data_IF_096853400916
#
_entry.id   IF_096853400916
#
_cell.length_a   1.000
_cell.length_b   1.000
_cell.length_c   1.000
_cell.angle_alpha   90.00
_cell.angle_beta   90.00
_cell.angle_gamma   90.00
#
_symmetry.space_group_name_H-M   'P 1'
#
loop_
_entity.id
_entity.type
_entity.pdbx_description
1 polymer ?
#
# COMPACT_ATOMS: atom_id res chain seq x y z
N UNK A 1 -6.40 8.58 15.12
CA UNK A 1 -5.19 8.20 15.35
C UNK A 1 -4.74 6.87 14.14
N UNK A 2 -5.21 7.11 13.45
CA UNK A 2 -5.19 6.43 11.97
C UNK A 2 -5.44 4.58 11.88
N UNK A 3 -5.92 4.28 13.07
CA UNK A 3 -5.90 2.88 13.29
C UNK A 3 -6.85 2.56 12.26
N UNK A 4 -6.17 1.97 10.92
CA UNK A 4 -6.61 1.25 9.92
C UNK A 4 -5.62 0.72 8.89
N UNK A 5 -6.09 -0.08 8.43
CA UNK A 5 -5.05 -0.89 7.15
C UNK A 5 -5.96 -1.11 6.01
N UNK A 6 -5.27 -0.90 4.82
CA UNK A 6 -5.71 -0.78 3.74
C UNK A 6 -4.86 -1.88 2.68
N UNK A 7 -5.53 -1.88 1.41
CA UNK A 7 -4.60 -2.71 -0.16
C UNK A 7 -4.74 -1.31 -0.77
N UNK A 8 -3.58 -1.56 -1.77
CA UNK A 8 -3.96 -0.99 -3.21
C UNK A 8 -3.97 -1.98 -4.57
N UNK A 9 -4.91 -2.03 -4.82
CA UNK A 9 -5.03 -3.19 -5.78
C UNK A 9 -5.47 -2.71 -7.52
N UNK A 10 -4.34 -3.27 -8.54
CA UNK A 10 -4.82 -2.74 -9.41
C UNK A 10 -5.72 -3.78 -10.74
N UNK A 11 -6.76 -2.87 -10.70
CA UNK A 11 -7.46 -3.80 -11.98
C UNK A 11 -7.06 -3.41 -13.33
N UNK A 12 -6.61 -4.48 -14.22
CA UNK A 12 -5.97 -3.77 -15.53
C UNK A 12 -7.22 -4.09 -16.63
N UNK A 13 -7.63 -3.12 -17.52
CA UNK A 13 -8.54 -3.15 -18.67
C UNK A 13 -8.16 -3.79 -19.73
N UNK A 14 -8.25 -5.10 -20.47
CA UNK A 14 -8.39 -5.47 -21.28
C UNK A 14 -8.79 -5.05 -22.70
N UNK A 15 -8.61 -4.38 -23.54
CA UNK A 15 -9.76 -4.21 -24.37
C UNK A 15 -9.77 -5.00 -25.15
N UNK A 16 -8.88 -5.99 -26.24
CA UNK A 16 -9.18 -6.71 -27.18
C UNK A 16 -10.14 -8.08 -26.28
N UNK A 17 -10.30 -8.39 -25.36
CA UNK A 17 -10.87 -9.20 -24.00
C UNK A 17 -12.20 -8.18 -23.73
N UNK A 18 -12.44 -7.25 -24.01
CA UNK A 18 -13.26 -6.47 -23.04
C UNK A 18 -13.32 -6.61 -21.50
N UNK A 19 -12.34 -6.98 -21.34
CA UNK A 19 -12.81 -7.90 -19.54
C UNK A 19 -11.77 -6.87 -18.79
N UNK A 20 -12.03 -6.80 -17.06
CA UNK A 20 -11.19 -5.91 -16.56
C UNK A 20 -11.07 -7.38 -15.41
N UNK A 21 -9.17 -7.61 -15.59
CA UNK A 21 -8.59 -8.26 -14.60
C UNK A 21 -8.15 -7.45 -13.32
N UNK A 22 -8.68 -8.16 -12.01
CA UNK A 22 -7.90 -7.89 -10.79
C UNK A 22 -6.36 -8.67 -10.60
N UNK A 23 -5.43 -7.84 -10.06
CA UNK A 23 -4.56 -8.34 -9.97
C UNK A 23 -3.96 -8.66 -8.69
N UNK A 24 -4.13 -10.19 -8.33
CA UNK A 24 -3.64 -10.85 -7.07
C UNK A 24 -4.57 -10.52 -5.78
N UNK A 25 -5.94 -10.46 -6.84
CA UNK A 25 -6.78 -9.92 -5.56
C UNK A 25 -6.72 -10.87 -4.22
N UNK A 26 -6.65 -11.91 -4.17
CA UNK A 26 -6.78 -12.78 -3.13
C UNK A 26 -5.38 -13.15 -1.98
N UNK A 27 -4.20 -12.36 -2.54
CA UNK A 27 -2.93 -12.21 -2.05
C UNK A 27 -3.20 -10.70 -1.05
N UNK A 28 -3.67 -10.45 -1.85
CA UNK A 28 -4.09 -8.66 -1.20
C UNK A 28 -4.96 -8.47 -0.39
N UNK A 29 -6.32 -9.28 -0.30
CA UNK A 29 -7.06 -9.15 1.05
C UNK A 29 -6.56 -10.52 1.76
N UNK A 30 -5.73 -11.34 1.68
CA UNK A 30 -5.31 -12.19 2.56
C UNK A 30 -3.97 -11.26 4.12
N UNK A 31 -3.26 -10.35 2.92
CA UNK A 31 -2.57 -9.55 3.84
C UNK A 31 -3.21 -8.34 3.98
N UNK A 32 -4.34 -8.07 3.93
CA UNK A 32 -4.71 -6.40 4.58
C UNK A 32 -5.66 -7.38 6.10
N UNK A 33 -5.79 -8.58 5.78
CA UNK A 33 -6.15 -9.57 7.42
C UNK A 33 -4.76 -9.81 7.91
N UNK A 34 -3.79 -9.90 7.60
CA UNK A 34 -2.75 -10.20 8.16
C UNK A 34 -2.59 -8.79 8.86
N UNK A 35 -2.86 -7.62 7.92
CA UNK A 35 -2.17 -6.36 8.83
C UNK A 35 -3.58 -5.97 9.56
N UNK A 36 -4.33 -6.35 10.18
CA UNK A 36 -5.48 -6.39 11.05
C UNK A 36 -4.94 -7.04 12.64
N UNK A 37 -4.72 -8.39 11.99
CA UNK A 37 -3.75 -9.13 13.09
C UNK A 37 -2.69 -8.43 13.63
N UNK A 38 -1.31 -8.35 12.99
CA UNK A 38 -0.48 -7.13 13.34
C UNK A 38 -0.84 -5.78 13.80
N UNK A 39 -1.79 -4.96 13.80
CA UNK A 39 -2.68 -4.31 14.32
C UNK A 39 -3.21 -4.42 15.59
N UNK A 40 -3.19 -5.90 15.74
CA UNK A 40 -4.50 -6.07 17.26
C UNK A 40 -5.56 -5.81 17.29
N UNK A 41 -6.39 -5.91 15.84
CA UNK A 41 -7.76 -5.40 15.59
C UNK A 41 -8.52 -6.59 16.65
N UNK A 42 -9.73 -6.30 17.66
CA UNK A 42 -10.38 -7.37 18.11
C UNK A 42 -10.95 -7.98 17.36
N UNK A 43 -11.74 -7.65 16.24
CA UNK A 43 -12.13 -8.13 15.23
C UNK A 43 -11.62 -8.38 13.82
N UNK A 44 -12.01 -9.03 12.73
CA UNK A 44 -11.21 -9.29 11.91
C UNK A 44 -12.18 -9.29 10.72
N UNK A 45 -11.64 -8.51 9.63
CA UNK A 45 -12.37 -8.95 8.20
C UNK A 45 -11.95 -9.57 7.64
N UNK A 46 -12.58 -11.07 7.17
CA UNK A 46 -11.60 -11.88 6.43
C UNK A 46 -11.76 -11.64 4.86
N UNK A 47 -10.60 -12.47 4.58
CA UNK A 47 -10.43 -11.67 2.88
C UNK A 47 -11.50 -12.49 1.67
N UNK A 48 -12.45 -13.66 1.96
CA UNK A 48 -13.27 -14.10 1.47
C UNK A 48 -14.16 -13.38 1.00
N UNK A 49 -14.81 -12.73 1.96
CA UNK A 49 -16.14 -11.67 1.39
C UNK A 49 -15.41 -10.44 1.05
N UNK A 50 -14.48 -10.53 1.50
CA UNK A 50 -13.53 -8.68 0.77
C UNK A 50 -13.39 -8.76 -0.70
N UNK A 51 -12.81 -10.30 -1.06
CA UNK A 51 -12.95 -10.64 -2.62
C UNK A 51 -14.34 -10.53 -3.20
N UNK A 52 -15.27 -10.83 -2.63
CA UNK A 52 -16.28 -11.29 -3.51
C UNK A 52 -17.08 -10.01 -3.49
N UNK A 53 -17.12 -9.04 -2.44
CA UNK A 53 -17.54 -7.52 -2.36
C UNK A 53 -17.03 -6.42 -3.21
N UNK A 54 -14.98 -6.65 -3.42
CA UNK A 54 -14.44 -6.36 -4.41
C UNK A 54 -14.88 -6.75 -6.15
N UNK A 55 -15.10 -7.84 -6.13
CA UNK A 55 -15.21 -8.61 -7.63
C UNK A 55 -17.15 -8.22 -7.71
N UNK A 56 -17.96 -7.62 -7.10
CA UNK A 56 -19.19 -7.42 -6.99
C UNK A 56 -19.13 -5.20 -7.30
N UNK A 57 -18.30 -5.03 -7.04
CA UNK A 57 -18.27 -3.40 -6.88
C UNK A 57 -17.91 -3.41 -8.47
N UNK A 58 -16.67 -4.31 -8.47
CA UNK A 58 -16.12 -4.03 -10.15
C UNK A 58 -17.41 -4.38 -11.21
N UNK A 59 -18.43 -5.34 -10.90
CA UNK A 59 -19.24 -5.69 -11.86
C UNK A 59 -20.77 -4.31 -11.91
N UNK A 60 -20.91 -3.56 -10.70
CA UNK A 60 -21.70 -2.79 -10.93
C UNK A 60 -21.23 -1.54 -11.27
N UNK A 61 -20.04 -1.20 -11.22
CA UNK A 61 -19.51 0.17 -11.84
C UNK A 61 -18.90 -0.16 -13.33
N UNK A 62 -18.79 -1.65 -13.75
CA UNK A 62 -18.65 -2.03 -14.96
C UNK A 62 -17.39 -0.91 -15.85
N UNK A 63 -16.61 -0.45 -15.28
CA UNK A 63 -15.54 0.04 -15.87
C UNK A 63 -15.17 -0.94 -16.94
N UNK A 64 -14.73 0.36 -17.98
CA UNK A 64 -14.21 0.14 -19.40
C UNK A 64 -12.70 0.62 -19.51
N UNK A 65 -11.65 1.07 -18.45
CA UNK A 65 -10.83 1.36 -18.31
C UNK A 65 -9.60 0.76 -16.92
N UNK A 66 -8.50 0.61 -16.61
CA UNK A 66 -7.64 0.14 -16.23
C UNK A 66 -8.08 0.77 -14.21
N UNK A 67 -8.17 0.43 -13.12
CA UNK A 67 -8.95 0.89 -12.18
C UNK A 67 -7.36 0.63 -11.25
N UNK A 68 -7.51 1.63 -10.00
CA UNK A 68 -6.94 1.71 -8.67
C UNK A 68 -8.30 1.14 -7.52
N UNK A 69 -7.96 0.10 -6.80
CA UNK A 69 -8.77 0.02 -6.05
C UNK A 69 -8.33 -0.20 -4.70
N UNK A 70 -9.18 0.45 -3.45
CA UNK A 70 -8.59 0.80 -2.36
C UNK A 70 -9.54 0.26 -1.42
N UNK A 71 -9.41 -1.24 -0.52
CA UNK A 71 -10.04 -1.65 0.35
C UNK A 71 -9.39 -1.25 1.70
N UNK A 72 -10.38 -0.69 2.70
CA UNK A 72 -9.96 -0.61 3.89
C UNK A 72 -10.63 -0.97 5.18
N UNK A 73 -10.12 -1.46 6.37
CA UNK A 73 -10.65 -1.58 7.50
C UNK A 73 -10.02 -0.79 8.58
N UNK A 74 -11.22 -0.08 9.44
CA UNK A 74 -10.41 1.07 10.68
C UNK A 74 -11.68 0.55 11.28
N UNK A 75 -11.17 0.85 12.57
CA UNK A 75 -11.47 1.27 13.83
C UNK A 75 -12.59 2.42 13.89
N UNK A 76 -13.96 1.73 14.15
CA UNK A 76 -15.16 2.61 13.82
C UNK A 76 -16.07 2.89 15.18
N UNK A 77 -15.43 2.68 16.50
CA UNK A 77 -15.60 2.95 17.68
C UNK A 77 -15.55 3.91 18.50
N UNK A 78 -16.02 4.56 19.32
CA UNK A 78 -15.32 5.52 20.06
C UNK A 78 -14.69 4.64 21.20
N UNK A 79 -13.52 5.61 21.45
CA UNK A 79 -12.75 5.05 22.77
C UNK A 79 -11.92 5.58 23.08
N UNK A 80 -10.99 4.98 23.77
CA UNK A 80 -9.21 5.41 24.29
C UNK A 80 -8.56 4.99 22.64
N UNK A 81 -6.99 5.40 22.83
CA UNK A 81 -6.39 4.70 22.07
C UNK A 81 -5.66 3.72 21.75
N UNK A 82 -6.24 2.54 22.82
CA UNK A 82 -6.54 0.94 22.80
C UNK A 82 -7.59 0.70 22.88
N UNK A 83 -8.14 1.44 22.30
CA UNK A 83 -9.34 0.58 21.22
C UNK A 83 -9.30 -0.35 20.70
N UNK A 84 -9.89 -1.29 20.13
CA UNK A 84 -9.73 -2.93 19.06
C UNK A 84 -11.04 -2.95 18.29
N UNK A 85 -11.70 -2.23 18.40
CA UNK A 85 -13.27 -2.14 17.68
C UNK A 85 -14.45 -1.79 18.28
N UNK A 86 -15.25 -1.38 17.46
CA UNK A 86 -15.83 -2.21 16.55
C UNK A 86 -14.73 -1.59 15.32
N UNK A 87 -15.32 -3.00 14.20
CA UNK A 87 -14.54 -2.39 12.70
C UNK A 87 -15.80 -2.12 11.90
N UNK A 88 -15.10 -0.80 10.77
CA UNK A 88 -15.62 -0.51 10.01
C UNK A 88 -14.72 -1.05 8.46
N UNK A 89 -15.43 -0.80 7.37
CA UNK A 89 -14.79 -1.63 6.18
C UNK A 89 -15.44 -0.65 5.44
N UNK A 90 -15.02 -0.41 4.07
CA UNK A 90 -14.83 -0.20 2.59
C UNK A 90 -14.17 -0.25 1.69
N UNK A 91 -15.04 -0.46 0.19
CA UNK A 91 -14.01 -0.08 -0.65
C UNK A 91 -14.02 0.95 -1.79
N UNK A 92 -13.03 1.60 -2.12
CA UNK A 92 -13.16 2.60 -3.18
C UNK A 92 -12.76 2.08 -4.32
N UNK A 93 -12.84 2.37 -5.75
CA UNK A 93 -12.57 2.20 -6.83
C UNK A 93 -12.81 3.79 -7.99
N UNK A 94 -11.40 3.66 -8.56
CA UNK A 94 -11.11 5.19 -9.32
C UNK A 94 -10.22 4.45 -10.51
N UNK A 95 -11.06 4.89 -11.90
CA UNK A 95 -10.25 4.97 -13.06
C UNK A 95 -8.71 5.45 -12.76
N UNK A 96 -7.67 4.48 -12.99
CA UNK A 96 -6.13 4.76 -13.16
C UNK A 96 -5.44 4.60 -14.13
N UNK A 97 -5.14 5.34 -15.24
CA UNK A 97 -4.56 4.31 -16.57
C UNK A 97 -2.69 4.31 -15.43
N UNK A 98 -1.81 3.70 -16.50
CA UNK A 98 -0.57 3.69 -16.11
C UNK A 98 -0.04 5.27 -16.40
N UNK A 99 0.47 5.62 -15.05
CA UNK A 99 1.28 6.92 -15.78
C UNK A 99 2.45 7.24 -16.41
N UNK A 100 2.60 8.40 -17.08
CA UNK A 100 3.67 8.67 -18.27
C UNK A 100 4.91 8.08 -17.87
N UNK A 101 5.23 8.86 -16.28
CA UNK A 101 6.17 8.42 -15.83
C UNK A 101 7.32 6.97 -15.59
N UNK A 102 6.20 6.10 -15.85
CA UNK A 102 6.74 4.72 -15.77
C UNK A 102 7.50 4.50 -17.18
N UNK A 103 7.14 5.02 -18.52
CA UNK A 103 8.05 5.08 -19.73
C UNK A 103 9.70 6.19 -19.50
N UNK A 104 9.05 7.53 -19.10
CA UNK A 104 10.08 8.35 -18.88
C UNK A 104 11.25 8.53 -17.87
N UNK A 105 10.67 7.39 -16.83
CA UNK A 105 11.90 7.80 -15.26
C UNK A 105 10.96 8.70 -14.37
N UNK A 106 11.75 8.69 -13.56
CA UNK A 106 11.60 9.79 -12.09
C UNK A 106 13.05 9.99 -11.67
N UNK A 107 12.99 11.17 -11.11
CA UNK A 107 13.99 11.99 -10.34
C UNK A 107 14.41 11.76 -8.98
N UNK A 108 14.99 10.85 -8.62
CA UNK A 108 14.57 10.46 -6.57
C UNK A 108 15.60 11.21 -6.01
N UNK A 109 15.63 11.47 -4.94
CA UNK A 109 15.98 11.82 -3.48
C UNK A 109 16.29 10.49 -2.47
N UNK A 110 17.80 10.98 -1.85
CA UNK A 110 17.58 9.89 -0.71
C UNK A 110 17.29 10.96 0.49
N UNK A 111 15.69 10.61 1.21
CA UNK A 111 15.30 11.02 2.02
C UNK A 111 15.85 11.15 3.54
N UNK A 112 16.33 12.74 4.44
CA UNK A 112 16.67 12.73 5.46
C UNK A 112 15.84 11.98 6.60
N UNK A 113 14.45 11.89 6.21
CA UNK A 113 13.32 11.24 6.49
C UNK A 113 13.68 9.80 6.99
N UNK A 114 14.05 8.69 7.99
CA UNK A 114 14.20 7.53 7.91
C UNK A 114 12.77 6.51 8.04
N UNK A 115 13.09 5.38 7.24
CA UNK A 115 11.86 4.36 7.47
C UNK A 115 11.20 4.21 9.08
N UNK A 116 10.22 3.96 9.36
CA UNK A 116 9.91 3.67 10.52
C UNK A 116 10.59 2.08 10.64
N UNK A 117 10.74 1.43 11.80
CA UNK A 117 11.37 -0.02 11.89
C UNK A 117 9.97 -0.20 12.52
N UNK A 118 10.57 -2.14 12.90
CA UNK A 118 9.06 -2.51 13.57
C UNK A 118 9.14 -2.56 14.97
N UNK A 119 10.39 -1.85 15.35
CA UNK A 119 10.37 -1.36 16.85
C UNK A 119 9.55 -0.50 17.57
N UNK A 120 9.20 0.59 16.85
CA UNK A 120 8.83 1.65 16.76
C UNK A 120 6.89 1.82 16.29
N UNK A 121 6.81 0.88 14.74
CA UNK A 121 5.79 0.69 14.14
C UNK A 121 5.34 -0.21 13.30
N UNK A 122 5.13 -1.33 13.15
CA UNK A 122 5.12 -2.52 12.44
C UNK A 122 4.57 -2.03 10.89
N UNK A 123 6.16 -2.15 10.53
CA UNK A 123 6.51 -1.61 9.00
C UNK A 123 5.73 -2.75 8.03
N UNK A 124 6.12 -3.92 9.02
CA UNK A 124 5.11 -5.06 7.68
C UNK A 124 3.46 -5.05 7.84
N UNK A 125 3.16 -4.09 8.43
CA UNK A 125 1.47 -3.80 8.26
C UNK A 125 1.17 -2.61 7.18
N UNK A 126 0.22 -2.72 6.36
CA UNK A 126 -0.21 -2.14 5.72
C UNK A 126 -1.14 -1.24 6.32
N UNK A 127 -0.63 -0.56 7.52
CA UNK A 127 -1.34 0.66 8.29
C UNK A 127 -1.65 1.81 7.85
N UNK A 128 -2.83 2.88 8.02
CA UNK A 128 -2.13 3.94 7.19
C UNK A 128 -1.46 5.38 8.16
N UNK A 129 -1.50 4.74 9.11
CA UNK A 129 -0.73 5.46 10.34
C UNK A 129 0.95 5.36 9.54
N UNK A 130 1.42 4.35 9.56
CA UNK A 130 3.12 4.37 8.64
C UNK A 130 3.18 5.10 7.59
N UNK A 131 2.21 5.42 6.85
CA UNK A 131 2.38 6.18 5.52
C UNK A 131 2.42 7.65 6.36
N UNK A 132 2.47 8.31 7.15
CA UNK A 132 2.18 9.56 7.35
C UNK A 132 3.97 9.92 7.77
N UNK A 133 4.98 8.83 8.02
CA UNK A 133 6.26 8.73 7.86
C UNK A 133 6.79 8.64 6.13
N UNK A 134 6.07 8.15 5.53
CA UNK A 134 6.57 8.07 4.21
C UNK A 134 5.77 8.95 3.54
N UNK A 135 5.03 10.13 3.70
CA UNK A 135 4.46 10.94 3.20
C UNK A 135 5.14 12.32 3.47
N UNK A 136 5.94 12.49 4.08
CA UNK A 136 7.43 13.38 5.08
C UNK A 136 7.80 13.33 4.12
N UNK A 137 8.49 12.13 3.66
CA UNK A 137 9.69 11.56 3.13
C UNK A 137 9.42 12.32 1.45
N UNK A 138 8.52 12.22 0.85
CA UNK A 138 7.37 12.42 -0.08
C UNK A 138 7.45 13.70 -0.63
N UNK A 139 6.76 14.79 0.61
CA UNK A 139 7.16 16.23 0.35
C UNK A 139 7.91 16.59 0.04
N UNK A 140 8.99 16.20 1.09
CA UNK A 140 10.57 16.91 1.18
C UNK A 140 10.61 16.53 -0.31
N UNK A 141 10.57 15.19 -1.12
CA UNK A 141 11.15 15.08 -2.44
C UNK A 141 10.73 16.25 -3.49
N UNK A 142 9.31 16.33 -3.12
CA UNK A 142 8.18 17.34 -3.98
C UNK A 142 9.24 19.37 -4.17
N UNK A 143 9.78 19.45 -2.60
CA UNK A 143 9.61 20.57 -2.03
C UNK A 143 11.44 20.64 -2.73
N UNK A 144 11.71 19.39 -2.87
CA UNK A 144 13.55 19.56 -3.01
C UNK A 144 13.70 19.78 -4.88
N UNK A 145 12.36 19.56 -5.43
CA UNK A 145 12.60 19.90 -7.03
C UNK A 145 12.40 17.74 -7.25
N UNK A 146 12.60 17.14 -6.66
CA UNK A 146 11.91 15.80 -6.98
C UNK A 146 10.90 14.60 -6.95
N UNK A 147 10.95 14.11 -8.02
CA UNK A 147 9.46 13.22 -7.98
C UNK A 147 9.27 12.38 -7.27
N UNK A 148 10.07 11.62 -6.94
CA UNK A 148 10.19 10.44 -5.76
C UNK A 148 10.96 10.61 -4.65
N UNK A 149 10.56 9.87 -3.43
CA UNK A 149 12.17 9.54 -2.38
C UNK A 149 12.28 7.90 -2.03
N UNK A 150 13.69 7.70 -1.82
CA UNK A 150 14.27 6.86 -1.73
C UNK A 150 14.43 6.75 0.35
N UNK A 151 14.22 5.56 1.05
CA UNK A 151 14.31 5.95 2.37
C UNK A 151 14.96 5.20 2.74
N UNK A 152 16.00 5.70 3.53
CA UNK A 152 16.80 4.33 4.49
C UNK A 152 16.11 4.24 5.73
N UNK A 153 16.59 2.79 6.44
CA UNK A 153 16.10 2.30 7.73
C UNK A 153 17.28 3.19 8.61
N UNK A 154 17.44 2.94 10.42
CA UNK A 154 17.72 3.42 11.00
C UNK A 154 19.75 2.79 11.01
N UNK A 155 20.15 1.68 10.17
CA UNK A 155 21.11 0.97 9.99
C UNK A 155 21.87 1.60 8.96
N UNK A 156 20.96 3.24 8.17
CA UNK A 156 21.24 3.52 6.54
C UNK A 156 21.41 3.02 5.61
N UNK A 157 20.98 2.14 5.17
CA UNK A 157 20.40 0.40 4.56
C UNK A 157 18.94 1.03 3.29
N UNK A 158 19.05 1.13 2.14
CA UNK A 158 17.99 1.35 1.69
C UNK A 158 17.04 0.67 2.44
N UNK A 159 15.71 0.86 2.22
CA UNK A 159 14.70 0.45 2.57
C UNK A 159 13.66 0.73 1.55
N UNK A 160 13.14 1.13 1.18
CA UNK A 160 11.89 1.25 0.44
C UNK A 160 11.73 2.94 -0.22
N UNK A 161 10.85 2.89 -1.33
CA UNK A 161 10.27 4.51 -1.42
C UNK A 161 9.28 4.97 -0.44
N UNK A 162 8.75 6.54 -1.05
CA UNK A 162 7.33 6.83 -0.27
C UNK A 162 6.27 6.66 0.08
N UNK A 163 6.36 4.87 -1.02
CA UNK A 163 4.96 4.32 -1.38
C UNK A 163 5.02 2.99 -2.44
N UNK A 164 6.28 2.50 -2.67
CA UNK A 164 6.74 1.37 -3.88
C UNK A 164 7.64 1.03 -3.53
N UNK A 165 7.89 -0.43 -3.92
CA UNK A 165 9.22 -1.46 -3.41
C UNK A 165 10.25 -0.53 -4.53
N UNK A 166 11.44 -0.80 -4.11
CA UNK A 166 13.15 -0.29 -4.57
C UNK A 166 13.83 -1.74 -5.36
N UNK A 167 13.97 -1.55 -6.23
CA UNK A 167 14.67 -2.89 -6.96
C UNK A 167 16.04 -2.12 -7.47
N UNK A 168 17.14 -2.31 -7.28
CA UNK A 168 18.18 -2.52 -8.15
C UNK A 168 18.40 -3.29 -9.43
N UNK A 169 19.38 -3.41 -11.00
CA UNK A 169 19.14 -4.16 -11.57
C UNK A 169 21.05 -3.94 -11.42
N UNK A 170 21.62 -5.34 -11.38
CA UNK A 170 23.17 -5.28 -11.07
C UNK A 170 23.67 -6.34 -11.80
N UNK A 171 24.27 -6.10 -13.03
CA UNK A 171 25.00 -7.49 -14.05
C UNK A 171 23.43 -8.25 -13.91
N UNK A 172 22.07 -8.25 -14.57
CA UNK A 172 20.94 -8.69 -15.12
C UNK A 172 20.59 -9.37 -13.47
N UNK A 173 20.83 -9.00 -12.83
CA UNK A 173 19.93 -9.53 -11.52
C UNK A 173 19.02 -8.46 -10.59
N UNK A 174 17.71 -8.79 -10.57
CA UNK A 174 16.94 -8.06 -9.82
C UNK A 174 17.30 -8.06 -8.11
N UNK A 175 17.71 -7.22 -7.24
CA UNK A 175 18.05 -6.64 -5.95
C UNK A 175 17.25 -6.11 -5.55
N UNK A 176 16.57 -6.52 -4.03
CA UNK A 176 15.63 -5.53 -3.35
C UNK A 176 16.06 -6.30 -2.56
N UNK A 177 15.74 -5.18 -1.15
CA UNK A 177 15.94 -5.41 0.45
C UNK A 177 15.17 -5.93 1.00
N UNK A 178 15.90 -6.81 1.60
CA UNK A 178 15.01 -7.94 2.93
C UNK A 178 13.86 -7.64 3.69
N UNK A 179 13.30 -8.38 3.99
CA UNK A 179 12.06 -7.81 5.34
C UNK A 179 12.63 -7.68 6.64
N UNK A 180 14.02 -7.35 6.89
CA UNK A 180 14.76 -7.40 7.83
C UNK A 180 15.35 -5.78 7.83
N UNK A 181 15.00 -4.88 6.37
CA UNK A 181 15.19 -3.69 6.24
C UNK A 181 13.80 -2.61 6.65
N UNK A 182 13.09 -3.31 7.00
CA UNK A 182 11.75 -2.18 7.77
C UNK A 182 10.95 -2.21 6.21
N UNK A 183 11.18 -2.66 5.13
CA UNK A 183 9.95 -2.69 4.29
C UNK A 183 8.91 -3.23 4.59
N UNK A 184 7.45 -2.98 3.58
CA UNK A 184 6.21 -3.58 3.49
C UNK A 184 6.68 -5.03 2.79
N UNK A 185 5.97 -6.14 3.56
CA UNK A 185 5.82 -7.81 3.28
C UNK A 185 4.75 -7.51 2.32
#
# INVERSE_FOLDING_TARGET
YGASVFEGIRGYWNADKRKLFLFRLQDHMERIELSQRIMRFGEIAPAGPLCDATVELMRRNNFKASVHIRPTVYLDGYGESSARGPIGQFITAIERGTPQKVEDGVRAQVSSWERISDRSMPARAKSNANYNNSRYAGIQAKVDGYDAAIMLNSRGKISEGQGMCVFIIRKGVAITPSVTSDILE
#
